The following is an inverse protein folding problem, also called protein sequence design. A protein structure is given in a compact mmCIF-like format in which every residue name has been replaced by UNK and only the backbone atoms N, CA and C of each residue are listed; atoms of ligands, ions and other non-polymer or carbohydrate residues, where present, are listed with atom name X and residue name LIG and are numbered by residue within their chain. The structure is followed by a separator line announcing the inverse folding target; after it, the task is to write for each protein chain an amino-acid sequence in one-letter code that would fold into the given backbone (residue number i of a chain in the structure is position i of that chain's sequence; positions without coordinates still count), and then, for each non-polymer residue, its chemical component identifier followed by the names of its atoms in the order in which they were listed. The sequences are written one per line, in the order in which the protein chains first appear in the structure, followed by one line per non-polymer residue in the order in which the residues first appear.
data_IF_222044735814
#
_entry.id   IF_222044735814
#
_cell.length_a   1.000
_cell.length_b   1.000
_cell.length_c   1.000
_cell.angle_alpha   90.00
_cell.angle_beta   90.00
_cell.angle_gamma   90.00
#
_symmetry.space_group_name_H-M   'P 1'
#
loop_
_entity.id
_entity.type
_entity.pdbx_description
1 polymer ?
#
# COMPACT_ATOMS: atom_id res chain seq x y z
N UNK A 1 8.72 17.98 -5.00
CA UNK A 1 7.75 16.72 -4.62
C UNK A 1 7.21 16.18 -3.94
N UNK A 2 6.08 16.18 -3.10
CA UNK A 2 6.48 15.00 -1.52
C UNK A 2 6.30 13.68 -2.25
N UNK A 3 6.94 12.64 -2.47
CA UNK A 3 6.91 11.23 -3.31
C UNK A 3 6.41 10.54 -3.09
N UNK A 4 5.15 10.90 -1.53
CA UNK A 4 4.16 9.96 -1.69
C UNK A 4 2.86 10.64 -2.13
N UNK A 5 2.85 11.55 -2.72
CA UNK A 5 1.71 12.27 -3.65
C UNK A 5 1.54 11.42 -5.33
N UNK A 6 1.03 10.43 -4.78
CA UNK A 6 0.70 9.86 -6.46
C UNK A 6 -0.57 10.26 -6.76
N UNK A 7 -0.75 10.93 -7.33
CA UNK A 7 -1.78 11.81 -8.53
C UNK A 7 -1.66 10.67 -9.84
N UNK A 8 -2.76 9.70 -9.23
CA UNK A 8 -3.23 8.94 -10.50
C UNK A 8 -3.52 9.87 -11.24
N UNK A 9 -2.60 9.71 -12.78
CA UNK A 9 -3.26 10.19 -13.99
C UNK A 9 -3.37 11.42 -14.18
N UNK A 10 -2.85 12.61 -13.64
CA UNK A 10 -2.57 13.87 -14.25
C UNK A 10 -1.51 14.05 -15.38
N UNK A 11 -2.04 14.08 -16.35
CA UNK A 11 -0.49 14.63 -17.71
C UNK A 11 0.01 15.81 -17.61
N UNK A 12 -0.45 16.73 -16.75
CA UNK A 12 0.35 17.82 -16.35
C UNK A 12 1.28 17.62 -15.00
N UNK A 13 1.31 16.77 -14.03
CA UNK A 13 1.64 16.94 -12.79
C UNK A 13 3.47 17.16 -13.34
N UNK A 14 3.72 17.22 -14.48
CA UNK A 14 4.83 17.49 -14.75
C UNK A 14 5.32 18.79 -14.85
N UNK A 15 4.81 19.82 -15.09
CA UNK A 15 4.38 21.15 -15.03
C UNK A 15 4.09 21.72 -13.94
N UNK A 16 3.21 21.37 -13.07
CA UNK A 16 2.72 22.21 -11.80
C UNK A 16 3.19 21.87 -10.36
N UNK A 17 4.07 22.83 -9.39
CA UNK A 17 4.31 22.94 -8.28
C UNK A 17 2.74 23.17 -7.55
N UNK A 18 1.67 23.40 -8.28
CA UNK A 18 0.54 23.14 -7.65
C UNK A 18 -0.67 22.24 -7.95
N UNK A 19 -1.19 21.57 -7.39
CA UNK A 19 -2.31 20.72 -7.30
C UNK A 19 -3.17 21.70 -8.04
N UNK A 20 -4.31 20.48 -8.42
CA UNK A 20 -5.46 21.04 -9.07
C UNK A 20 -6.34 21.67 -8.37
N UNK A 21 -6.45 21.37 -6.96
CA UNK A 21 -7.53 21.78 -5.82
C UNK A 21 -7.11 22.68 -4.86
N UNK A 22 -8.00 23.36 -4.87
CA UNK A 22 -8.06 24.98 -3.99
C UNK A 22 -8.25 23.79 -2.57
N UNK A 23 -9.69 23.48 -2.51
CA UNK A 23 -9.77 22.93 -1.39
C UNK A 23 -10.41 21.46 -1.13
N UNK A 24 -10.08 20.91 -0.52
CA UNK A 24 -10.15 19.68 0.11
C UNK A 24 -10.75 19.35 1.79
N UNK A 25 -10.89 17.76 1.51
CA UNK A 25 -11.19 17.59 2.80
C UNK A 25 -10.37 16.06 3.10
N UNK A 26 -9.66 16.14 4.60
CA UNK A 26 -8.95 14.86 4.49
C UNK A 26 -9.97 14.03 5.77
N UNK A 27 -10.34 12.98 5.30
CA UNK A 27 -10.60 12.11 5.92
C UNK A 27 -9.73 10.80 6.65
N UNK A 28 -9.94 10.54 8.09
CA UNK A 28 -9.67 9.44 8.35
C UNK A 28 -10.23 8.69 9.06
N UNK A 29 -10.13 7.19 9.64
CA UNK A 29 -10.56 6.47 10.79
C UNK A 29 -10.00 6.74 11.67
N UNK A 30 -11.51 7.18 12.70
CA UNK A 30 -11.04 7.26 13.98
C UNK A 30 -10.03 6.63 14.62
N UNK A 31 -9.39 6.70 15.01
CA UNK A 31 -8.05 6.27 16.02
C UNK A 31 -7.01 4.82 15.08
N UNK A 32 -7.13 5.29 13.41
CA UNK A 32 -5.55 4.80 12.90
C UNK A 32 -4.92 5.75 13.02
N UNK A 33 -3.64 5.29 13.58
CA UNK A 33 -2.34 6.08 13.94
C UNK A 33 -1.58 5.76 12.29
N UNK A 34 -1.64 4.87 11.21
CA UNK A 34 -0.91 5.26 10.43
C UNK A 34 -1.37 6.15 8.83
N UNK A 35 -2.12 6.85 9.35
CA UNK A 35 -2.41 8.29 8.56
C UNK A 35 -2.35 9.30 9.05
N UNK A 36 -1.31 10.35 9.12
CA UNK A 36 -0.71 11.43 9.66
C UNK A 36 -1.48 12.71 8.81
N UNK A 37 -2.74 12.59 9.12
CA UNK A 37 -3.53 13.76 8.66
C UNK A 37 -3.48 15.18 8.84
N UNK A 38 -2.41 15.90 10.03
CA UNK A 38 -2.01 16.85 10.00
C UNK A 38 -0.43 17.29 9.15
N UNK A 39 0.47 16.08 8.84
CA UNK A 39 1.46 16.39 8.12
C UNK A 39 0.84 16.27 6.67
N UNK A 40 0.23 15.55 6.28
CA UNK A 40 -0.86 15.57 5.31
C UNK A 40 -1.20 17.36 5.01
N UNK A 41 -2.18 17.63 5.73
CA UNK A 41 -3.08 18.82 5.27
C UNK A 41 -1.45 20.44 5.57
N UNK A 42 -0.42 19.87 6.28
CA UNK A 42 0.46 20.87 5.82
C UNK A 42 1.11 20.95 4.58
N UNK A 43 1.40 19.88 4.25
CA UNK A 43 1.82 19.75 2.91
C UNK A 43 1.17 20.07 2.15
N UNK A 44 -0.05 19.75 1.95
CA UNK A 44 -1.36 20.20 1.29
C UNK A 44 -1.48 22.33 1.31
N UNK A 45 -1.08 22.46 2.35
CA UNK A 45 -1.38 24.00 2.44
C UNK A 45 0.10 24.68 2.22
N UNK A 46 1.19 23.61 1.94
CA UNK A 46 2.64 24.52 1.46
C UNK A 46 2.04 24.52 -0.17
N UNK A 47 1.73 23.90 -0.49
CA UNK A 47 0.84 23.44 -2.48
C UNK A 47 0.00 24.33 -2.60
N UNK A 48 -0.38 25.33 -1.93
CA UNK A 48 -1.56 26.37 -1.98
C UNK A 48 -3.09 25.80 -2.07
N UNK A 49 -3.06 24.70 -1.18
CA UNK A 49 -4.28 23.81 -1.00
C UNK A 49 -4.81 24.29 -0.16
N UNK A 50 -5.81 24.59 0.50
CA UNK A 50 -6.77 24.64 2.19
C UNK A 50 -7.00 23.28 1.99
N UNK A 51 -7.27 22.78 3.30
CA UNK A 51 -7.77 21.39 3.58
C UNK A 51 -8.45 21.44 5.34
N UNK A 52 -9.35 20.29 5.41
CA UNK A 52 -10.60 20.24 6.72
C UNK A 52 -9.75 18.97 6.92
N UNK A 53 -10.04 18.43 8.14
CA UNK A 53 -9.71 17.49 8.77
C UNK A 53 -10.92 16.92 9.37
N UNK A 54 -11.06 15.69 9.21
CA UNK A 54 -12.09 15.13 9.65
C UNK A 54 -12.11 13.53 9.98
N UNK A 55 -12.20 13.17 11.01
CA UNK A 55 -12.51 11.74 11.36
C UNK A 55 -13.72 11.25 11.82
N UNK A 56 -13.98 10.06 11.31
CA UNK A 56 -14.99 9.07 10.86
C UNK A 56 -14.83 8.14 11.71
N UNK A 57 -16.02 7.23 12.17
CA UNK A 57 -16.67 6.15 12.67
C UNK A 57 -18.06 5.64 12.46
N UNK A 58 -17.99 4.07 12.51
CA UNK A 58 -19.51 3.95 12.38
C UNK A 58 -19.43 2.27 12.76
N UNK A 59 -20.33 1.94 13.50
CA UNK A 59 -20.32 0.58 14.04
C UNK A 59 -19.41 -0.05 13.78
N UNK A 60 -18.85 -0.77 12.29
CA UNK A 60 -18.45 -1.70 11.85
C UNK A 60 -17.14 -1.50 12.28
N UNK A 61 -16.45 -0.46 12.26
CA UNK A 61 -15.22 0.02 12.97
C UNK A 61 -14.79 -0.20 13.99
N UNK A 62 -15.97 0.18 15.30
CA UNK A 62 -15.96 -0.05 16.40
C UNK A 62 -15.02 -1.34 17.30
N UNK A 63 -15.73 -2.72 16.72
CA UNK A 63 -15.03 -3.41 16.74
C UNK A 63 -13.10 -3.06 16.97
N UNK A 64 -12.69 -2.69 15.81
CA UNK A 64 -11.35 -2.19 15.73
C UNK A 64 -10.99 -1.56 16.28
N UNK A 65 -11.87 -0.15 16.88
CA UNK A 65 -11.74 0.87 17.75
C UNK A 65 -11.80 -0.02 19.23
N UNK A 66 -12.17 -0.74 19.41
CA UNK A 66 -11.47 -1.14 20.83
C UNK A 66 -10.72 -2.63 21.22
N UNK A 67 -9.87 -3.02 19.92
CA UNK A 67 -8.80 -3.66 19.84
C UNK A 67 -7.63 -2.62 18.99
N UNK A 68 -7.02 -1.74 19.79
CA UNK A 68 -6.38 -1.10 18.78
C UNK A 68 -4.94 -1.77 18.09
N UNK A 69 -4.56 -2.86 18.81
CA UNK A 69 -3.94 -3.85 17.89
C UNK A 69 -4.49 -4.26 16.52
N UNK A 70 -5.91 -4.27 16.47
CA UNK A 70 -6.39 -4.69 15.25
C UNK A 70 -6.65 -3.05 14.27
N UNK A 71 -6.48 -2.10 14.94
CA UNK A 71 -6.85 -1.19 14.10
C UNK A 71 -5.29 -1.02 12.89
N UNK A 72 -5.51 -1.69 12.02
CA UNK A 72 -4.17 -2.31 11.20
C UNK A 72 -5.23 -2.02 9.60
N UNK A 73 -4.74 -0.89 8.69
CA UNK A 73 -5.11 -0.71 7.34
C UNK A 73 -5.57 -1.78 6.48
N UNK A 74 -5.32 -3.13 6.86
CA UNK A 74 -5.21 -4.63 5.99
C UNK A 74 -6.76 -5.01 6.98
N UNK A 75 -6.93 -4.51 8.47
CA UNK A 75 -8.45 -5.03 8.92
C UNK A 75 -9.27 -4.06 8.45
N UNK A 76 -9.19 -2.98 8.83
CA UNK A 76 -9.87 -1.77 7.89
C UNK A 76 -10.40 -2.16 6.91
N UNK A 77 -9.63 -2.38 5.35
CA UNK A 77 -9.75 -2.96 4.38
C UNK A 77 -10.66 -4.35 4.23
N UNK A 78 -10.48 -5.09 5.02
CA UNK A 78 -11.79 -6.08 5.27
C UNK A 78 -12.66 -5.78 6.03
N UNK A 79 -13.54 -4.66 6.23
CA UNK A 79 -14.65 -3.92 6.59
C UNK A 79 -15.14 -3.49 5.43
N UNK A 80 -13.95 -2.72 4.36
CA UNK A 80 -14.58 -2.08 3.34
C UNK A 80 -15.10 -3.39 1.88
N UNK A 81 -15.05 -4.75 2.35
CA UNK A 81 -15.49 -5.33 1.07
C UNK A 81 -16.33 -5.62 1.45
N UNK A 82 -17.29 -5.05 2.22
CA UNK A 82 -18.45 -5.68 2.38
C UNK A 82 -19.50 -4.16 2.05
N UNK A 83 -20.30 -4.41 1.13
CA UNK A 83 -21.00 -3.38 0.34
C UNK A 83 -21.62 -2.34 1.22
N UNK A 84 -22.16 -2.77 2.52
CA UNK A 84 -22.85 -1.93 3.43
C UNK A 84 -22.32 -1.20 4.18
N UNK A 85 -20.76 -1.57 3.89
CA UNK A 85 -19.78 -0.25 4.75
C UNK A 85 -19.20 1.01 3.68
N UNK A 86 -19.33 0.41 2.70
CA UNK A 86 -18.76 1.41 1.54
C UNK A 86 -19.78 2.03 1.29
N UNK A 87 -21.74 1.83 1.87
CA UNK A 87 -22.45 2.75 1.29
C UNK A 87 -22.64 3.74 2.32
N UNK A 88 -22.34 3.19 3.80
CA UNK A 88 -22.82 4.20 4.96
C UNK A 88 -21.45 5.31 5.21
N UNK A 89 -20.10 4.80 4.47
CA UNK A 89 -18.78 5.56 4.32
C UNK A 89 -19.26 6.56 3.25
N UNK A 90 -19.74 6.57 1.92
CA UNK A 90 -20.33 7.10 0.85
C UNK A 90 -21.52 7.81 0.82
N UNK A 91 -22.05 8.14 1.94
CA UNK A 91 -23.18 8.57 2.86
C UNK A 91 -22.32 9.37 3.74
N UNK A 92 -21.49 9.15 4.73
CA UNK A 92 -20.82 10.35 5.40
C UNK A 92 -20.43 10.91 4.91
N UNK A 93 -19.52 10.49 3.40
CA UNK A 93 -18.41 11.41 2.81
C UNK A 93 -19.38 12.68 2.51
N UNK A 94 -20.58 12.50 2.01
CA UNK A 94 -21.36 13.08 0.82
C UNK A 94 -21.85 14.32 1.94
N UNK A 95 -22.18 13.73 3.32
CA UNK A 95 -22.61 14.65 4.46
C UNK A 95 -21.58 15.86 4.96
N UNK A 96 -20.20 15.44 5.30
CA UNK A 96 -19.54 15.95 5.87
C UNK A 96 -18.41 17.22 5.47
N UNK A 97 -18.02 15.91 3.67
CA UNK A 97 -17.58 16.81 2.96
C UNK A 97 -17.40 18.28 2.37
N UNK A 98 -18.92 18.50 2.50
CA UNK A 98 -18.87 20.10 2.36
C UNK A 98 -18.60 20.71 0.48
N UNK A 99 -18.14 21.61 0.74
CA UNK A 99 -18.13 22.13 -0.89
C UNK A 99 -16.58 22.23 -0.44
N UNK A 100 -15.35 21.15 -1.17
CA UNK A 100 -14.75 20.83 -1.28
C UNK A 100 -14.58 19.97 -3.06
N UNK A 101 -13.22 20.30 -3.23
CA UNK A 101 -13.29 19.88 -4.76
C UNK A 101 -12.66 18.56 -4.68
N UNK A 102 -11.88 18.10 -3.81
CA UNK A 102 -11.20 16.60 -3.32
C UNK A 102 -11.89 16.23 -1.93
N UNK A 103 -11.80 14.41 -2.48
CA UNK A 103 -11.46 14.22 -0.51
C UNK A 103 -10.33 13.37 -0.72
N UNK A 104 -9.68 13.43 0.58
CA UNK A 104 -8.34 12.33 0.60
C UNK A 104 -8.42 11.36 1.47
N UNK A 105 -8.05 10.36 1.28
CA UNK A 105 -9.10 9.06 2.26
C UNK A 105 -7.09 8.37 2.24
N UNK A 106 -7.50 7.33 3.18
CA UNK A 106 -6.09 6.42 3.29
C UNK A 106 -6.25 5.69 2.32
N UNK A 107 -5.08 4.58 1.65
CA UNK A 107 -5.38 3.77 0.61
C UNK A 107 -5.68 2.73 1.59
N UNK A 108 -6.66 2.52 2.38
CA UNK A 108 -7.74 1.17 3.12
C UNK A 108 -8.56 0.94 2.33
N UNK A 109 -8.77 0.66 1.11
CA UNK A 109 -9.84 0.08 0.37
C UNK A 109 -9.23 -1.10 -0.85
N UNK A 110 -9.92 -1.80 -1.32
CA UNK A 110 -9.64 -2.66 -2.32
C UNK A 110 -8.42 -3.85 -2.08
N UNK A 111 -8.68 -4.63 -1.21
CA UNK A 111 -7.32 -5.73 -0.77
C UNK A 111 -7.71 -6.62 -1.73
N UNK A 112 -9.15 -7.00 -2.32
CA UNK A 112 -8.93 -8.06 -3.18
C UNK A 112 -8.95 -7.76 -4.45
N UNK A 113 -9.74 -6.49 -4.66
CA UNK A 113 -10.68 -5.98 -6.08
C UNK A 113 -10.63 -4.35 -5.76
N UNK A 114 -10.36 -3.62 -6.81
CA UNK A 114 -9.77 -2.29 -6.75
C UNK A 114 -10.91 -1.43 -7.84
N UNK A 115 -12.31 -1.50 -7.30
CA UNK A 115 -13.33 -1.50 -7.52
C UNK A 115 -14.15 -0.09 -6.67
N UNK A 116 -13.19 -0.29 -5.64
CA UNK A 116 -13.84 0.22 -4.59
C UNK A 116 -13.96 1.73 -4.50
N UNK A 117 -12.50 2.57 -4.89
CA UNK A 117 -12.56 4.00 -5.11
C UNK A 117 -13.59 4.25 -6.36
N UNK A 118 -13.55 3.84 -7.66
CA UNK A 118 -14.73 4.19 -8.94
C UNK A 118 -15.85 4.33 -8.12
N UNK A 119 -16.22 3.15 -7.15
CA UNK A 119 -17.55 3.11 -6.57
C UNK A 119 -17.95 4.55 -5.53
N UNK A 120 -17.19 4.68 -4.75
CA UNK A 120 -17.12 6.02 -3.78
C UNK A 120 -17.02 7.04 -4.73
N UNK A 121 -16.03 7.14 -5.97
CA UNK A 121 -16.44 8.41 -6.28
C UNK A 121 -17.70 8.63 -7.12
N UNK A 122 -18.20 7.75 -7.21
CA UNK A 122 -19.78 7.70 -8.43
C UNK A 122 -20.58 7.62 -7.25
N UNK A 123 -20.68 7.38 -6.08
CA UNK A 123 -21.63 7.67 -5.07
C UNK A 123 -21.57 8.96 -4.03
N UNK A 124 -20.63 9.42 -4.11
CA UNK A 124 -19.87 11.09 -3.83
C UNK A 124 -20.17 11.97 -4.46
N UNK A 125 -19.79 11.17 -5.51
CA UNK A 125 -19.70 13.05 -6.80
C UNK A 125 -18.63 13.97 -6.85
N UNK A 126 -17.62 13.48 -5.80
CA UNK A 126 -16.41 14.42 -5.31
C UNK A 126 -15.52 12.96 -6.35
N UNK A 127 -14.63 13.90 -6.55
CA UNK A 127 -12.63 13.66 -6.83
C UNK A 127 -12.31 12.88 -5.36
N UNK A 128 -12.09 11.41 -5.19
CA UNK A 128 -11.15 11.23 -4.13
C UNK A 128 -9.80 10.46 -4.28
N UNK A 129 -9.01 10.81 -3.59
CA UNK A 129 -7.43 11.14 -3.60
C UNK A 129 -7.44 9.84 -2.87
N UNK A 130 -6.88 8.61 -2.75
CA UNK A 130 -6.49 7.57 -1.73
C UNK A 130 -4.54 7.91 -1.88
N UNK A 131 -4.41 7.97 -0.46
CA UNK A 131 -2.74 7.94 0.00
C UNK A 131 -2.65 6.77 0.35
N UNK A 132 -1.26 6.96 0.56
CA UNK A 132 -0.52 5.35 1.07
C UNK A 132 -0.31 5.38 2.41
N UNK A 133 -0.46 4.36 3.30
CA UNK A 133 -0.54 4.51 5.08
C UNK A 133 0.92 3.60 4.85
N UNK A 134 1.49 3.74 5.93
CA UNK A 134 2.23 3.11 6.30
C UNK A 134 2.46 1.64 5.95
N UNK A 135 3.58 1.37 6.02
CA UNK A 135 3.51 -0.25 5.83
C UNK A 135 2.84 -1.22 6.91
N UNK A 136 2.71 -2.69 6.92
CA UNK A 136 2.01 -3.00 5.47
C UNK A 136 0.42 -1.90 4.91
N UNK A 137 0.85 -1.65 3.81
CA UNK A 137 -0.16 -1.34 2.83
C UNK A 137 -0.94 -1.72 2.02
N UNK A 138 -2.22 -1.56 2.35
CA UNK A 138 -3.20 -2.74 1.37
C UNK A 138 -3.19 -2.58 -0.24
N UNK A 139 -2.03 -1.43 -1.09
CA UNK A 139 -1.38 -1.20 -2.23
C UNK A 139 -0.73 -2.19 -2.64
N UNK A 140 -0.04 -2.00 -1.34
CA UNK A 140 1.27 -3.45 -1.87
C UNK A 140 1.03 -4.52 -1.40
N UNK A 141 0.40 -4.56 -0.54
CA UNK A 141 -0.32 -6.55 0.13
C UNK A 141 -1.18 -6.89 -1.32
N UNK A 142 -1.91 -6.13 -2.42
CA UNK A 142 -2.63 -6.17 -2.78
C UNK A 142 -1.63 -6.74 -4.39
N UNK A 143 -0.89 -5.80 -4.26
CA UNK A 143 0.16 -6.04 -5.79
C UNK A 143 0.93 -7.33 -5.23
N UNK A 144 1.48 -7.80 -4.23
CA UNK A 144 1.95 -9.13 -3.38
C UNK A 144 1.24 -9.91 -4.36
N UNK A 145 -0.51 -9.93 -4.27
CA UNK A 145 -0.97 -11.21 -3.77
C UNK A 145 -1.14 -11.48 -5.51
N UNK A 146 -1.46 -10.10 -6.28
CA UNK A 146 -1.17 -10.36 -8.00
C UNK A 146 -0.37 -10.71 -8.54
N UNK A 147 1.20 -10.51 -8.32
CA UNK A 147 2.22 -11.24 -8.83
C UNK A 147 2.12 -12.43 -8.33
N UNK A 148 2.03 -12.85 -7.30
CA UNK A 148 1.90 -13.87 -6.60
C UNK A 148 1.01 -15.10 -7.72
N UNK A 149 -0.21 -14.30 -7.75
CA UNK A 149 -1.41 -15.14 -8.65
C UNK A 149 -0.91 -15.01 -10.18
N UNK A 150 -0.46 -14.28 -10.92
CA UNK A 150 0.21 -14.47 -11.95
C UNK A 150 1.11 -14.99 -12.36
N UNK A 151 2.56 -15.25 -11.19
CA UNK A 151 3.31 -16.29 -11.48
C UNK A 151 3.02 -17.59 -11.55
N UNK A 152 2.08 -17.80 -10.34
CA UNK A 152 1.76 -19.56 -10.11
C UNK A 152 0.54 -20.03 -11.41
N UNK A 153 0.11 -18.67 -11.70
CA UNK A 153 -0.47 -19.28 -12.93
C UNK A 153 0.35 -19.64 -14.62
N UNK A 154 1.13 -18.78 -14.18
CA UNK A 154 2.53 -18.99 -15.30
C UNK A 154 3.06 -20.28 -15.18
N UNK A 155 3.03 -20.93 -14.10
CA UNK A 155 3.44 -22.51 -14.01
C UNK A 155 4.72 -22.09 -13.05
N UNK A 156 5.15 -21.00 -12.21
CA UNK A 156 6.00 -20.83 -11.11
C UNK A 156 5.66 -21.91 -9.61
N UNK A 157 6.68 -21.61 -8.96
CA UNK A 157 6.53 -22.57 -7.92
C UNK A 157 6.78 -21.76 -6.82
N UNK A 158 5.95 -20.89 -6.11
CA UNK A 158 6.06 -19.59 -5.05
C UNK A 158 6.28 -20.25 -3.87
N UNK A 159 7.50 -20.64 -3.14
CA UNK A 159 7.85 -20.87 -2.02
C UNK A 159 8.45 -19.63 -0.91
N UNK A 160 7.27 -19.74 0.23
CA UNK A 160 7.37 -18.72 0.95
C UNK A 160 8.37 -19.43 2.57
N UNK A 161 8.92 -18.44 3.21
CA UNK A 161 9.50 -18.50 4.61
C UNK A 161 10.80 -19.65 4.47
N UNK A 162 11.33 -19.31 3.44
CA UNK A 162 12.63 -20.60 2.92
C UNK A 162 13.71 -19.27 3.01
N UNK A 163 14.73 -19.85 3.22
CA UNK A 163 16.54 -18.91 3.18
C UNK A 163 16.98 -19.92 2.19
N UNK A 164 18.13 -19.32 1.15
CA UNK A 164 19.17 -19.45 0.40
C UNK A 164 20.46 -19.71 1.44
N UNK A 165 20.62 -21.05 1.86
CA UNK A 165 22.02 -20.95 2.79
C UNK A 165 22.88 -21.48 1.89
N UNK A 166 23.34 -21.99 1.14
CA UNK A 166 24.55 -22.23 -0.44
C UNK A 166 24.07 -22.42 -0.93
N UNK A 167 25.02 -21.64 -2.15
CA UNK A 167 25.03 -21.89 -3.82
C UNK A 167 26.73 -22.67 -3.90
N UNK A 168 26.48 -23.54 -4.97
CA UNK A 168 27.54 -24.23 -5.56
C UNK A 168 27.87 -22.87 -6.75
N UNK A 169 29.11 -23.54 -7.54
CA UNK A 169 29.55 -22.67 -8.71
C UNK A 169 30.52 -23.31 -9.08
N UNK A 170 29.94 -23.48 -10.52
CA UNK A 170 31.30 -24.60 -11.86
C UNK A 170 31.40 -23.30 -12.85
N UNK A 171 32.69 -22.77 -12.69
CA UNK A 171 33.38 -21.91 -13.62
C UNK A 171 33.10 -20.47 -12.88
N UNK A 172 32.43 -19.93 -13.96
CA UNK A 172 31.53 -18.64 -13.47
C UNK A 172 30.35 -18.25 -13.48
N UNK A 173 29.57 -19.31 -13.28
CA UNK A 173 28.25 -20.02 -13.20
C UNK A 173 27.94 -20.38 -11.53
N UNK A 174 26.58 -19.95 -10.98
CA UNK A 174 25.89 -20.77 -9.76
C UNK A 174 25.32 -21.94 -10.79
N UNK A 175 25.31 -23.01 -10.13
CA UNK A 175 24.69 -24.77 -10.83
C UNK A 175 23.78 -24.95 -9.75
N UNK A 176 23.94 -24.86 -8.36
CA UNK A 176 23.40 -25.49 -7.44
C UNK A 176 23.28 -24.40 -6.35
N UNK A 177 21.70 -24.17 -5.63
CA UNK A 177 21.49 -23.47 -4.83
C UNK A 177 20.75 -24.46 -3.74
N UNK A 178 21.20 -24.11 -2.02
CA UNK A 178 20.65 -25.25 -1.24
C UNK A 178 19.70 -24.32 -0.22
N UNK A 179 18.63 -24.57 -0.22
CA UNK A 179 18.07 -23.61 1.28
C UNK A 179 17.76 -24.43 2.43
N UNK A 180 17.40 -23.89 3.44
CA UNK A 180 16.96 -24.40 4.81
C UNK A 180 15.92 -25.47 5.14
N UNK A 181 14.57 -24.87 4.51
CA UNK A 181 13.92 -26.15 4.36
C UNK A 181 13.81 -27.29 3.41
N UNK A 182 15.29 -27.30 2.31
CA UNK A 182 15.35 -28.54 1.32
C UNK A 182 16.80 -28.82 2.16
N UNK A 183 17.12 -28.78 2.63
CA UNK A 183 18.34 -29.18 3.45
C UNK A 183 19.47 -29.69 2.11
N UNK A 184 19.74 -30.78 2.01
CA UNK A 184 20.89 -31.04 1.01
C UNK A 184 20.22 -31.83 -0.22
N UNK A 185 18.96 -31.27 -0.57
CA UNK A 185 18.25 -31.25 -1.99
C UNK A 185 18.75 -30.00 -2.91
N UNK A 186 19.24 -30.48 -4.37
CA UNK A 186 19.49 -28.73 -4.81
C UNK A 186 18.86 -28.12 -5.77
N UNK A 187 18.16 -27.07 -5.75
CA UNK A 187 17.44 -25.98 -6.60
C UNK A 187 18.59 -26.24 -8.20
N UNK A 188 18.04 -26.55 -9.18
CA UNK A 188 18.97 -26.17 -10.40
C UNK A 188 18.16 -26.03 -10.99
N UNK A 189 18.77 -24.66 -12.05
CA UNK A 189 18.02 -23.77 -13.13
C UNK A 189 18.90 -23.35 -13.83
N UNK A 190 18.68 -23.17 -15.35
CA UNK A 190 19.46 -22.95 -16.03
C UNK A 190 19.99 -21.10 -15.91
N UNK A 191 18.72 -20.30 -15.70
CA UNK A 191 19.02 -19.23 -14.94
C UNK A 191 18.86 -19.12 -13.57
N UNK A 192 19.68 -18.20 -12.61
CA UNK A 192 19.24 -18.05 -11.27
C UNK A 192 19.55 -16.08 -11.35
N UNK A 193 18.57 -16.01 -10.93
CA UNK A 193 18.08 -14.31 -10.96
C UNK A 193 18.14 -14.03 -9.13
N UNK A 194 19.17 -13.03 -8.83
CA UNK A 194 19.75 -12.71 -7.36
C UNK A 194 18.51 -11.64 -7.48
N UNK A 195 17.17 -11.42 -6.93
CA UNK A 195 16.29 -10.12 -6.47
C UNK A 195 16.29 -10.37 -4.68
N UNK A 196 17.27 -10.28 -3.88
CA UNK A 196 17.23 -10.35 -2.19
C UNK A 196 16.93 -9.16 -1.91
N UNK A 197 17.22 -8.02 -2.79
CA UNK A 197 16.63 -6.38 -2.19
C UNK A 197 17.65 -5.74 -2.07
N UNK A 198 17.61 -5.04 -1.10
CA UNK A 198 18.52 -4.32 0.04
C UNK A 198 19.33 -4.33 0.89
N UNK A 199 20.19 -3.04 1.46
CA UNK A 199 20.92 -3.15 3.40
C UNK A 199 19.29 -3.12 3.88
N UNK A 200 18.37 -2.69 3.71
CA UNK A 200 16.78 -2.34 4.27
C UNK A 200 16.07 -3.55 4.42
N UNK A 201 15.95 -4.24 3.25
CA UNK A 201 15.68 -5.56 3.87
C UNK A 201 16.28 -7.41 4.20
N UNK A 202 17.64 -6.53 4.09
CA UNK A 202 18.53 -7.66 4.43
C UNK A 202 18.79 -8.50 3.10
N UNK A 203 18.51 -8.20 2.09
CA UNK A 203 19.60 -8.73 1.09
C UNK A 203 20.40 -8.56 0.63
N UNK A 204 21.17 -7.64 1.52
CA UNK A 204 22.42 -7.20 1.10
C UNK A 204 23.02 -6.40 2.90
N UNK A 205 24.23 -7.67 3.16
CA UNK A 205 24.94 -7.18 4.17
C UNK A 205 26.22 -6.47 3.88
N UNK A 206 26.63 -5.39 4.83
CA UNK A 206 27.61 -4.86 4.53
C UNK A 206 28.55 -5.02 5.63
N UNK A 207 29.65 -5.49 5.83
CA UNK A 207 31.33 -5.06 6.80
C UNK A 207 31.77 -4.17 6.42
N UNK A 208 32.68 -3.90 7.17
CA UNK A 208 34.30 -3.17 6.92
C UNK A 208 34.61 -3.41 5.79
N UNK A 209 34.87 -4.52 5.40
CA UNK A 209 35.87 -5.25 4.37
C UNK A 209 34.88 -5.33 3.20
N UNK A 210 33.92 -5.80 3.17
CA UNK A 210 33.01 -6.13 1.58
C UNK A 210 31.45 -6.45 2.29
N UNK A 211 30.74 -6.55 1.09
CA UNK A 211 29.44 -6.42 0.98
C UNK A 211 28.72 -7.76 0.37
N UNK A 212 28.10 -8.84 1.26
CA UNK A 212 27.38 -10.13 1.10
C UNK A 212 26.25 -9.81 0.82
N UNK A 213 25.38 -11.21 -0.53
CA UNK A 213 24.72 -11.34 -0.44
C UNK A 213 23.93 -12.67 -0.13
#
# INVERSE_FOLDING_TARGET
KPAWLTLKDHPDCDAADRLPWKKIAIFNVLGFLDFYTQFIADEFRKMGTESRIHSFNFPALEYLRKNPTEMRSVNIARMFEKQENLDELATLLKREAGEVEAIVLPAVFGLNQDTALDYLQKRVGKEICLLPTLPPSVPGIRTQQQLRKCFQQAGGVYMLGDTVLRAEQEGNRISRLFSYNHGEIPFVGKHIILASGSYFSQGLIATSERVYE
#
